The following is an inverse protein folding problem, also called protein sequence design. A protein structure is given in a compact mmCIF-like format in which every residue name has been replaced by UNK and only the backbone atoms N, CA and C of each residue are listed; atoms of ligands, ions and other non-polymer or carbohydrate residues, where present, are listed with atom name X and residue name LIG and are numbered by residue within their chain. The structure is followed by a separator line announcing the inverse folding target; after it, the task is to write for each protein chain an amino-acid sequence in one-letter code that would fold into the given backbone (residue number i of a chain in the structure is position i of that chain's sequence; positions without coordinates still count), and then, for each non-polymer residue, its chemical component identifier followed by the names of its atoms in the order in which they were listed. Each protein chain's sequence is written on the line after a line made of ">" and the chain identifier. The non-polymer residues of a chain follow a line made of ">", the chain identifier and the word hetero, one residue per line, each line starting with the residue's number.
data_IF_423415816916
#
_entry.id   IF_423415816916
#
_cell.length_a   1.000
_cell.length_b   1.000
_cell.length_c   1.000
_cell.angle_alpha   90.00
_cell.angle_beta   90.00
_cell.angle_gamma   90.00
#
_symmetry.space_group_name_H-M   'P 1'
#
loop_
_entity.id
_entity.type
_entity.pdbx_description
1 polymer ?
#
# COMPACT_ATOMS: atom_id res chain seq x y z
N UNK A 1 -20.55 -44.04 19.77
CA UNK A 1 -21.51 -42.81 19.36
C UNK A 1 -21.44 -42.22 20.58
N UNK A 2 -21.11 -40.82 20.10
CA UNK A 2 -20.74 -39.37 21.29
C UNK A 2 -22.05 -39.16 20.61
N UNK A 3 -23.03 -38.92 21.36
CA UNK A 3 -24.30 -38.15 21.33
C UNK A 3 -24.05 -36.75 21.25
N UNK A 4 -24.66 -36.34 20.03
CA UNK A 4 -24.66 -34.89 19.51
C UNK A 4 -25.07 -34.26 20.96
N UNK A 5 -24.16 -32.93 21.04
CA UNK A 5 -24.02 -32.26 21.92
C UNK A 5 -25.92 -31.36 22.13
N UNK A 6 -26.61 -31.73 23.01
CA UNK A 6 -27.67 -31.21 23.52
C UNK A 6 -27.90 -29.51 22.70
N UNK A 7 -26.62 -28.83 23.14
CA UNK A 7 -26.87 -27.29 22.22
C UNK A 7 -27.28 -26.96 20.48
N UNK A 8 -26.18 -28.70 19.91
CA UNK A 8 -26.70 -28.88 18.50
C UNK A 8 -28.12 -28.92 18.22
N UNK A 9 -28.79 -29.47 19.17
CA UNK A 9 -30.13 -29.90 18.82
C UNK A 9 -31.28 -28.13 18.66
N UNK A 10 -30.79 -27.33 19.55
CA UNK A 10 -31.12 -26.19 19.75
C UNK A 10 -30.72 -25.15 18.88
N UNK A 11 -29.62 -25.25 18.05
CA UNK A 11 -29.20 -24.58 17.39
C UNK A 11 -29.91 -24.75 15.26
N UNK A 12 -30.31 -25.95 15.88
CA UNK A 12 -30.81 -26.72 14.31
C UNK A 12 -32.51 -25.91 14.43
N UNK A 13 -32.86 -25.36 15.05
CA UNK A 13 -34.00 -24.25 15.38
C UNK A 13 -33.86 -22.83 14.90
N UNK A 14 -32.48 -22.64 15.32
CA UNK A 14 -32.45 -21.26 15.13
C UNK A 14 -32.69 -19.91 13.80
N UNK A 15 -32.90 -18.76 13.97
CA UNK A 15 -33.29 -18.44 12.93
C UNK A 15 -31.55 -17.69 12.13
N UNK A 16 -31.80 -17.80 10.92
CA UNK A 16 -30.04 -17.33 10.75
C UNK A 16 -30.47 -15.85 10.12
N UNK A 17 -29.37 -14.57 10.42
CA UNK A 17 -29.42 -13.67 9.99
C UNK A 17 -27.47 -13.39 9.34
N UNK A 18 -28.05 -12.93 7.87
CA UNK A 18 -26.39 -12.68 7.65
C UNK A 18 -26.00 -11.13 7.35
N UNK A 19 -25.59 -10.68 8.23
CA UNK A 19 -25.09 -9.12 8.18
C UNK A 19 -25.26 -8.56 6.85
N UNK A 20 -25.66 -7.40 6.92
CA UNK A 20 -25.19 -7.11 5.08
C UNK A 20 -25.09 -5.72 5.33
N UNK A 21 -24.40 -4.93 4.11
CA UNK A 21 -23.59 -3.64 3.60
C UNK A 21 -24.10 -2.51 4.77
N UNK A 22 -26.19 -2.49 5.32
CA UNK A 22 -26.20 -1.32 5.99
C UNK A 22 -26.47 -1.60 7.72
N UNK A 23 -25.84 -3.19 7.40
CA UNK A 23 -25.53 -3.10 9.12
C UNK A 23 -24.25 -3.25 9.55
N UNK A 24 -23.57 -3.27 8.60
CA UNK A 24 -22.18 -3.12 9.03
C UNK A 24 -21.70 -1.05 9.08
N UNK A 25 -22.45 -0.61 7.75
CA UNK A 25 -22.56 0.47 8.32
C UNK A 25 -23.13 1.52 8.75
N UNK A 26 -24.31 0.69 10.40
CA UNK A 26 -24.62 0.94 11.46
C UNK A 26 -24.11 1.27 12.20
N UNK A 27 -23.10 0.21 12.57
CA UNK A 27 -21.77 -0.06 13.33
C UNK A 27 -20.58 0.90 13.27
N UNK A 28 -20.01 1.04 12.15
CA UNK A 28 -18.93 1.78 11.57
C UNK A 28 -19.05 3.61 11.47
N UNK A 29 -20.27 3.30 10.81
CA UNK A 29 -21.41 4.71 10.28
C UNK A 29 -21.04 4.55 8.88
N UNK A 30 -21.27 5.42 8.29
CA UNK A 30 -21.83 5.70 7.02
C UNK A 30 -20.61 5.97 5.95
N UNK A 31 -19.66 6.88 7.15
CA UNK A 31 -17.97 7.29 6.21
C UNK A 31 -17.39 5.99 6.13
N UNK A 32 -17.35 4.81 7.18
CA UNK A 32 -16.92 4.29 7.16
C UNK A 32 -17.36 2.50 6.25
N UNK A 33 -16.56 2.24 5.56
CA UNK A 33 -17.30 1.13 4.20
C UNK A 33 -16.42 0.05 4.70
N UNK A 34 -16.33 -0.55 5.53
CA UNK A 34 -15.83 -1.97 6.49
C UNK A 34 -16.80 -2.72 6.25
N UNK A 35 -16.77 -3.85 5.52
CA UNK A 35 -17.55 -5.13 5.57
C UNK A 35 -17.48 -6.41 6.51
N UNK A 36 -16.89 -5.89 7.79
CA UNK A 36 -16.85 -6.60 8.79
C UNK A 36 -16.64 -6.32 10.07
N UNK A 37 -16.82 -7.05 11.03
CA UNK A 37 -17.15 -6.11 12.35
C UNK A 37 -15.47 -6.64 13.08
N UNK A 38 -15.15 -6.23 13.92
CA UNK A 38 -13.82 -6.35 14.74
C UNK A 38 -14.08 -6.63 16.31
N UNK A 39 -13.20 -7.17 17.03
CA UNK A 39 -13.24 -7.43 18.50
C UNK A 39 -13.99 -6.06 19.22
N UNK A 40 -13.55 -4.68 19.04
CA UNK A 40 -14.25 -3.77 19.51
C UNK A 40 -15.45 -3.84 19.30
N UNK A 41 -16.00 -4.43 18.16
CA UNK A 41 -17.21 -4.17 17.28
C UNK A 41 -18.54 -4.99 17.63
N UNK A 42 -18.29 -6.23 18.51
CA UNK A 42 -19.03 -8.02 18.25
C UNK A 42 -20.21 -7.19 19.41
N UNK A 43 -19.62 -6.69 20.23
CA UNK A 43 -20.54 -6.90 20.92
C UNK A 43 -22.06 -6.01 20.51
N UNK A 44 -21.81 -5.21 19.24
CA UNK A 44 -22.78 -4.07 18.74
C UNK A 44 -23.65 -5.17 18.02
N UNK A 45 -23.41 -6.50 17.62
CA UNK A 45 -24.59 -7.91 16.96
C UNK A 45 -25.97 -7.78 17.64
N UNK A 46 -26.07 -7.51 18.97
CA UNK A 46 -26.99 -7.82 19.78
C UNK A 46 -28.50 -6.80 19.33
N UNK A 47 -27.39 -5.17 19.39
CA UNK A 47 -28.16 -4.35 19.27
C UNK A 47 -28.85 -4.20 17.52
N UNK A 48 -27.97 -4.70 16.86
CA UNK A 48 -28.32 -4.84 15.71
C UNK A 48 -29.30 -5.83 15.27
N UNK A 49 -29.44 -6.81 15.50
CA UNK A 49 -30.66 -8.54 15.71
C UNK A 49 -31.55 -7.89 16.54
N UNK A 50 -31.95 -6.66 17.18
CA UNK A 50 -33.31 -6.25 18.27
C UNK A 50 -33.48 -5.37 17.25
N UNK A 51 -33.09 -4.86 16.60
CA UNK A 51 -33.73 -3.67 15.27
C UNK A 51 -33.86 -4.01 13.59
N UNK A 52 -33.47 -5.56 13.74
CA UNK A 52 -33.80 -6.32 12.14
C UNK A 52 -34.72 -7.41 12.57
N UNK A 53 -34.96 -8.09 14.24
CA UNK A 53 -36.07 -8.76 14.68
C UNK A 53 -37.27 -8.27 15.95
N UNK A 54 -37.62 -7.49 15.24
CA UNK A 54 -38.76 -7.01 15.94
C UNK A 54 -39.44 -8.04 16.39
N UNK A 55 -40.35 -8.80 16.00
CA UNK A 55 -40.65 -9.79 17.00
C UNK A 55 -40.05 -11.30 17.42
N UNK A 56 -38.82 -10.81 18.02
CA UNK A 56 -38.01 -12.01 18.75
C UNK A 56 -38.69 -11.65 19.94
N UNK A 57 -39.01 -13.22 20.42
CA UNK A 57 -39.58 -13.48 21.97
C UNK A 57 -38.11 -13.67 22.73
N UNK A 58 -38.49 -13.73 23.73
CA UNK A 58 -37.36 -14.16 25.04
C UNK A 58 -37.10 -15.57 24.99
N UNK A 59 -35.83 -16.09 24.16
CA UNK A 59 -35.07 -17.37 24.64
C UNK A 59 -35.45 -17.94 23.30
N UNK A 60 -35.78 -16.98 21.88
CA UNK A 60 -35.27 -17.13 20.34
C UNK A 60 -33.95 -17.24 19.90
N UNK A 61 -33.48 -18.12 19.48
CA UNK A 61 -32.12 -18.64 19.27
C UNK A 61 -31.90 -17.51 17.53
N UNK A 62 -30.98 -17.22 17.40
CA UNK A 62 -30.05 -16.01 15.97
C UNK A 62 -28.52 -17.07 15.89
N UNK A 63 -28.72 -17.41 14.73
CA UNK A 63 -27.23 -17.74 14.21
C UNK A 63 -26.76 -16.41 13.57
N UNK A 64 -25.96 -15.83 13.32
CA UNK A 64 -25.34 -14.69 12.78
C UNK A 64 -23.84 -14.95 11.65
N UNK A 65 -24.03 -14.73 10.65
CA UNK A 65 -23.01 -14.75 9.54
C UNK A 65 -22.34 -13.58 9.69
N UNK A 66 -20.90 -13.60 9.99
CA UNK A 66 -20.79 -11.71 9.48
C UNK A 66 -18.88 -11.87 8.92
N UNK A 67 -18.52 -11.56 8.39
CA UNK A 67 -17.37 -11.37 7.61
C UNK A 67 -16.57 -10.56 9.48
N UNK A 68 -15.26 -10.93 9.59
CA UNK A 68 -15.05 -10.62 11.12
C UNK A 68 -12.83 -10.26 10.38
N UNK A 69 -12.68 -9.25 11.25
CA UNK A 69 -11.25 -8.86 10.97
C UNK A 69 -10.68 -8.34 12.52
N UNK A 70 -9.55 -8.81 12.77
CA UNK A 70 -8.77 -9.08 13.95
C UNK A 70 -8.16 -6.96 14.24
N UNK A 71 -7.91 -6.32 12.95
CA UNK A 71 -7.78 -5.10 12.47
C UNK A 71 -8.91 -4.49 12.34
N UNK A 72 -8.94 -3.15 13.45
CA UNK A 72 -9.76 -2.13 13.77
C UNK A 72 -10.02 -1.69 12.00
N UNK A 73 -11.32 -1.01 11.19
CA UNK A 73 -11.21 -0.61 9.73
C UNK A 73 -10.58 0.88 10.14
N UNK A 74 -10.13 1.44 9.14
CA UNK A 74 -9.34 3.07 9.01
C UNK A 74 -10.64 3.72 9.11
N UNK A 75 -10.98 4.98 9.58
CA UNK A 75 -11.57 5.93 9.72
C UNK A 75 -11.04 7.09 8.99
N UNK A 76 -11.81 7.16 7.35
CA UNK A 76 -11.53 8.05 5.93
C UNK A 76 -11.60 7.44 5.64
N UNK A 77 -12.98 6.94 4.79
CA UNK A 77 -13.36 5.66 3.98
C UNK A 77 -13.67 6.61 2.99
N UNK A 78 -12.44 6.83 2.20
CA UNK A 78 -12.65 6.60 0.55
C UNK A 78 -12.41 5.30 0.35
N UNK A 79 -12.87 4.39 -0.82
CA UNK A 79 -12.08 2.97 -1.10
C UNK A 79 -10.67 3.74 -1.09
N UNK A 80 -9.78 2.24 -0.25
CA UNK A 80 -8.13 2.28 0.17
C UNK A 80 -7.70 2.68 -1.31
N UNK A 81 -7.31 3.59 -1.57
CA UNK A 81 -6.63 4.04 -2.51
C UNK A 81 -5.12 3.75 -2.20
N UNK A 82 -5.12 2.25 -2.88
CA UNK A 82 -3.75 1.63 -3.12
C UNK A 82 -2.89 2.27 -4.04
N UNK A 83 -1.62 2.79 -3.57
CA UNK A 83 -0.32 3.65 -3.61
C UNK A 83 1.18 2.42 -3.90
N UNK A 84 1.95 2.87 -4.75
CA UNK A 84 2.84 1.73 -4.94
C UNK A 84 4.06 2.72 -4.66
N UNK A 85 5.00 1.70 -3.47
CA UNK A 85 5.98 2.38 -2.99
C UNK A 85 7.61 2.13 -3.36
N UNK A 86 8.49 2.79 -4.05
CA UNK A 86 10.03 1.92 -4.54
C UNK A 86 10.24 1.25 -3.36
N UNK A 87 10.87 0.52 -3.78
CA UNK A 87 11.16 -0.54 -2.60
C UNK A 87 13.14 -0.95 -2.92
N UNK A 88 13.84 -0.82 -1.78
CA UNK A 88 15.36 -1.14 -2.11
C UNK A 88 15.89 -2.22 -2.84
N UNK A 89 15.18 -2.99 -3.13
CA UNK A 89 15.60 -4.43 -3.42
C UNK A 89 14.25 -5.03 -3.39
N UNK A 90 14.32 -6.34 -4.28
CA UNK A 90 13.72 -7.71 -5.01
C UNK A 90 14.18 -8.33 -3.59
N UNK A 91 13.09 -8.90 -3.00
CA UNK A 91 13.20 -10.01 -2.01
C UNK A 91 13.50 -11.65 -2.80
N UNK A 92 14.14 -12.29 -1.74
CA UNK A 92 14.43 -13.86 -1.99
C UNK A 92 13.20 -14.50 -2.34
N UNK A 93 11.90 -14.11 -1.91
CA UNK A 93 10.97 -14.54 -1.74
C UNK A 93 10.03 -14.82 -3.31
N UNK A 94 10.32 -13.23 -3.59
CA UNK A 94 9.83 -12.72 -4.90
C UNK A 94 8.70 -11.85 -4.07
N UNK A 95 7.48 -11.46 -5.10
CA UNK A 95 6.16 -10.22 -4.66
C UNK A 95 5.69 -10.04 -6.28
N UNK A 96 4.87 -9.11 -5.92
CA UNK A 96 4.09 -8.64 -6.43
C UNK A 96 4.51 -6.60 -6.74
N UNK A 97 5.21 -6.53 -7.93
CA UNK A 97 6.28 -5.30 -8.27
C UNK A 97 5.75 -4.61 -9.60
N UNK A 98 5.59 -3.44 -9.48
CA UNK A 98 5.88 -2.47 -10.25
C UNK A 98 6.51 -1.90 -11.11
N UNK A 99 7.03 -2.13 -11.75
CA UNK A 99 8.65 -2.21 -12.62
C UNK A 99 8.63 -0.71 -13.91
N UNK A 100 9.21 -0.12 -12.83
CA UNK A 100 9.37 1.51 -14.09
C UNK A 100 10.42 1.37 -14.33
N UNK A 101 10.96 2.18 -15.51
CA UNK A 101 12.47 3.33 -15.95
C UNK A 101 11.92 4.47 -16.08
N UNK A 102 12.40 5.64 -16.06
CA UNK A 102 12.70 6.55 -16.18
C UNK A 102 12.80 7.29 -17.92
N UNK A 103 12.05 8.22 -18.50
CA UNK A 103 11.99 8.07 -19.52
C UNK A 103 13.10 9.41 -19.69
N UNK A 104 13.21 10.38 -21.04
CA UNK A 104 14.60 11.70 -20.78
C UNK A 104 14.23 12.47 -19.81
N UNK A 105 12.61 13.02 -19.81
CA UNK A 105 11.95 14.11 -19.38
C UNK A 105 11.77 13.33 -17.92
N UNK A 106 12.61 12.25 -17.05
CA UNK A 106 12.11 11.66 -15.59
C UNK A 106 11.28 10.85 -15.48
N UNK A 107 9.82 10.90 -16.21
CA UNK A 107 9.07 10.31 -16.44
C UNK A 107 9.20 8.63 -16.12
N UNK A 108 7.83 8.25 -15.25
CA UNK A 108 8.50 7.09 -15.00
C UNK A 108 7.24 6.05 -15.83
N UNK A 109 8.24 4.87 -16.66
CA UNK A 109 7.32 3.95 -17.46
C UNK A 109 6.82 2.87 -16.96
N UNK A 110 6.62 1.63 -17.17
CA UNK A 110 6.14 1.23 -16.33
C UNK A 110 6.20 -0.42 -17.51
N UNK A 111 6.54 -1.38 -16.89
CA UNK A 111 6.75 -2.31 -17.68
C UNK A 111 5.97 -3.47 -17.44
N UNK A 112 5.74 -3.99 -18.63
CA UNK A 112 4.47 -5.23 -18.56
C UNK A 112 3.54 -5.56 -19.78
N UNK A 113 2.94 -4.45 -20.50
CA UNK A 113 2.30 -4.61 -21.56
C UNK A 113 3.19 -4.51 -23.05
N UNK A 114 2.30 -4.89 -23.59
CA UNK A 114 3.04 -5.12 -25.08
C UNK A 114 2.02 -4.02 -26.10
N UNK A 115 3.03 -3.33 -27.10
CA UNK A 115 2.26 -2.71 -27.49
C UNK A 115 1.24 -2.40 -28.59
N UNK A 116 1.21 -4.37 -28.73
CA UNK A 116 -0.04 -4.87 -29.04
C UNK A 116 -0.74 -5.82 -28.44
N UNK A 117 -1.75 -5.39 -27.98
CA UNK A 117 -2.00 -6.67 -26.91
C UNK A 117 -2.93 -7.42 -27.22
N UNK A 118 -3.13 -7.71 -28.60
CA UNK A 118 -3.75 -8.79 -29.46
C UNK A 118 -2.47 -9.92 -29.90
N UNK A 119 -1.61 -9.71 -29.51
CA UNK A 119 -0.28 -10.54 -29.67
C UNK A 119 0.11 -11.40 -28.40
N UNK A 120 1.32 -12.71 -28.58
CA UNK A 120 1.63 -12.93 -27.21
C UNK A 120 3.35 -12.46 -27.67
N UNK A 121 3.84 -11.58 -28.36
CA UNK A 121 4.90 -11.41 -28.56
C UNK A 121 4.81 -9.80 -28.74
N UNK A 122 6.25 -9.52 -28.53
CA UNK A 122 6.39 -7.81 -28.99
C UNK A 122 7.46 -7.14 -28.15
N UNK A 123 7.27 -5.58 -28.63
CA UNK A 123 8.24 -4.60 -27.44
C UNK A 123 7.07 -4.51 -26.79
N UNK A 124 7.02 -4.04 -25.20
CA UNK A 124 6.37 -3.10 -23.97
C UNK A 124 6.46 -2.17 -23.74
N UNK A 125 5.37 -1.69 -23.75
CA UNK A 125 5.19 0.32 -23.69
C UNK A 125 4.19 0.55 -22.69
N UNK A 126 4.23 1.56 -21.99
CA UNK A 126 3.10 2.12 -21.19
C UNK A 126 3.21 3.50 -20.71
N UNK A 127 2.02 4.00 -20.28
CA UNK A 127 1.71 5.73 -20.33
C UNK A 127 2.78 5.49 -18.98
N UNK A 128 3.41 7.30 -18.91
CA UNK A 128 3.82 7.50 -18.03
C UNK A 128 3.01 7.90 -16.45
N UNK A 129 3.57 7.16 -15.38
CA UNK A 129 2.58 6.70 -13.63
C UNK A 129 2.63 8.32 -12.90
N UNK A 130 1.31 8.72 -12.31
CA UNK A 130 1.50 9.40 -11.46
C UNK A 130 2.35 9.64 -10.75
N UNK A 131 2.94 9.98 -10.19
CA UNK A 131 4.21 9.99 -8.81
C UNK A 131 3.83 11.26 -7.91
N UNK A 132 3.03 11.35 -6.57
CA UNK A 132 2.53 12.03 -5.45
C UNK A 132 4.17 11.49 -4.32
N UNK A 133 4.43 12.67 -3.96
CA UNK A 133 4.99 12.05 -2.40
C UNK A 133 5.80 11.05 -2.32
N UNK A 134 7.14 11.05 -3.88
CA UNK A 134 7.43 9.09 -3.82
C UNK A 134 6.80 8.08 -3.65
N UNK A 135 5.10 8.33 -4.21
CA UNK A 135 4.30 7.11 -4.19
C UNK A 135 3.82 7.57 -5.57
N UNK A 136 3.80 6.24 -6.37
CA UNK A 136 3.06 5.68 -7.48
C UNK A 136 1.74 5.77 -7.29
N UNK A 137 0.56 6.97 -7.58
CA UNK A 137 -0.68 6.91 -7.72
C UNK A 137 -1.53 7.01 -8.47
N UNK A 138 -1.46 6.89 -9.52
CA UNK A 138 -2.31 6.58 -10.81
C UNK A 138 -2.52 4.72 -10.94
N UNK A 139 -3.72 4.18 -11.24
CA UNK A 139 -4.13 2.71 -11.64
C UNK A 139 -2.78 2.11 -12.57
N UNK A 140 -2.36 1.38 -11.35
CA UNK A 140 -1.20 0.56 -12.64
C UNK A 140 -1.41 -0.91 -12.53
N UNK A 141 -2.67 -1.57 -11.82
CA UNK A 141 -2.81 -2.70 -11.77
C UNK A 141 -2.72 -3.96 -13.07
N UNK A 142 -2.88 -3.27 -14.30
CA UNK A 142 -2.20 -3.89 -15.48
C UNK A 142 -0.61 -4.27 -15.55
N UNK A 143 -0.04 -3.37 -14.76
CA UNK A 143 1.73 -3.64 -14.96
C UNK A 143 2.05 -4.33 -14.03
N UNK A 144 1.48 -4.70 -12.70
CA UNK A 144 1.84 -5.43 -11.62
C UNK A 144 2.45 -6.72 -12.10
N UNK A 145 3.82 -6.96 -11.95
CA UNK A 145 4.20 -8.17 -12.05
C UNK A 145 4.68 -9.14 -10.95
N UNK A 146 3.96 -10.25 -10.66
CA UNK A 146 4.47 -11.40 -10.13
C UNK A 146 5.97 -12.08 -9.99
N UNK A 147 6.48 -11.61 -9.18
CA UNK A 147 8.14 -11.96 -9.75
C UNK A 147 8.48 -13.11 -8.46
N UNK A 148 8.52 -14.45 -9.02
CA UNK A 148 8.54 -15.56 -8.09
C UNK A 148 10.03 -15.94 -8.47
N UNK A 149 10.52 -16.81 -7.35
CA UNK A 149 12.04 -17.67 -7.62
C UNK A 149 12.17 -18.34 -8.64
N UNK A 150 13.09 -18.95 -8.91
CA UNK A 150 13.32 -19.85 -10.32
C UNK A 150 15.12 -20.44 -9.49
N UNK A 151 15.53 -21.28 -9.91
CA UNK A 151 16.78 -21.90 -10.10
C UNK A 151 17.75 -21.26 -10.26
N UNK A 152 17.53 -20.23 -10.90
CA UNK A 152 18.86 -19.04 -11.17
C UNK A 152 18.67 -17.73 -10.94
N UNK A 153 17.65 -17.39 -10.87
CA UNK A 153 16.77 -16.26 -10.71
C UNK A 153 15.66 -15.63 -10.45
N UNK A 154 14.86 -15.50 -11.28
CA UNK A 154 13.33 -15.17 -11.08
C UNK A 154 12.15 -15.68 -12.30
N UNK A 155 11.04 -15.52 -12.00
CA UNK A 155 10.32 -15.81 -13.76
C UNK A 155 9.34 -14.50 -12.78
N UNK A 156 8.77 -13.99 -14.55
CA UNK A 156 8.04 -12.67 -14.27
C UNK A 156 6.67 -12.73 -14.88
N UNK A 157 5.65 -13.22 -14.51
CA UNK A 157 3.92 -13.06 -14.48
C UNK A 157 3.25 -11.50 -14.76
N UNK A 158 2.82 -11.48 -15.59
CA UNK A 158 1.87 -10.60 -15.96
C UNK A 158 0.45 -10.73 -14.88
N UNK A 159 -0.19 -10.05 -14.57
CA UNK A 159 -1.88 -10.05 -14.11
C UNK A 159 -2.76 -10.82 -14.92
N UNK A 160 -2.50 -11.04 -16.21
CA UNK A 160 -3.40 -11.80 -17.38
C UNK A 160 -2.51 -13.17 -16.68
N UNK A 161 -1.80 -13.55 -15.57
CA UNK A 161 -1.15 -15.22 -15.78
C UNK A 161 -0.25 -15.56 -16.72
N UNK A 162 -0.05 -14.95 -17.81
CA UNK A 162 1.37 -15.00 -19.09
C UNK A 162 2.33 -14.77 -18.07
N UNK A 163 3.31 -15.79 -18.46
CA UNK A 163 4.58 -15.54 -18.37
C UNK A 163 5.75 -14.64 -19.26
N UNK A 164 6.42 -13.76 -18.78
CA UNK A 164 7.46 -12.90 -19.56
C UNK A 164 8.87 -13.90 -19.85
N UNK A 165 9.07 -14.08 -21.44
CA UNK A 165 10.04 -14.94 -21.33
C UNK A 165 11.12 -14.11 -22.67
N UNK A 166 11.85 -14.88 -23.39
CA UNK A 166 12.39 -14.19 -24.61
C UNK A 166 12.73 -15.79 -25.48
N UNK A 167 12.74 -15.79 -26.36
CA UNK A 167 12.88 -16.92 -27.49
C UNK A 167 13.61 -16.61 -28.96
N UNK A 168 14.48 -17.31 -28.92
CA UNK A 168 15.85 -17.22 -30.35
C UNK A 168 16.54 -15.70 -29.83
N UNK A 169 16.90 -15.13 -31.00
CA UNK A 169 17.75 -13.58 -30.75
C UNK A 169 16.90 -12.42 -31.16
N UNK A 170 15.91 -12.76 -31.00
CA UNK A 170 15.36 -11.11 -30.62
C UNK A 170 14.92 -10.25 -29.67
N UNK A 171 15.19 -9.05 -29.90
CA UNK A 171 14.89 -8.15 -28.44
C UNK A 171 13.54 -7.66 -28.03
N UNK A 172 12.47 -8.57 -28.66
CA UNK A 172 11.42 -8.82 -28.55
C UNK A 172 10.85 -9.64 -26.81
N UNK A 173 10.07 -9.11 -26.52
CA UNK A 173 9.51 -10.29 -25.42
C UNK A 173 8.31 -11.25 -25.73
N UNK A 174 8.17 -12.63 -25.30
CA UNK A 174 7.26 -13.41 -25.62
C UNK A 174 6.14 -13.57 -24.55
N UNK A 175 4.89 -13.91 -24.39
CA UNK A 175 3.84 -14.23 -23.32
C UNK A 175 2.96 -15.74 -23.65
N UNK A 176 3.32 -16.53 -22.56
CA UNK A 176 2.74 -17.43 -22.65
C UNK A 176 2.11 -18.08 -21.23
N UNK A 177 0.72 -18.74 -20.99
CA UNK A 177 0.42 -19.52 -20.02
C UNK A 177 1.73 -20.49 -19.09
N UNK A 178 2.47 -20.73 -20.40
CA UNK A 178 3.18 -21.77 -19.69
C UNK A 178 4.63 -21.25 -20.47
N UNK A 179 5.91 -22.14 -19.66
CA UNK A 179 7.19 -21.09 -20.64
C UNK A 179 7.88 -22.71 -21.11
N UNK A 180 7.60 -22.34 -22.73
CA UNK A 180 7.92 -23.54 -23.48
C UNK A 180 9.72 -23.89 -22.82
N UNK A 181 9.99 -25.25 -23.33
CA UNK A 181 11.27 -25.95 -22.84
C UNK A 181 12.77 -24.78 -23.49
N UNK A 182 12.12 -24.47 -24.84
CA UNK A 182 13.38 -23.37 -25.09
C UNK A 182 13.37 -21.87 -25.02
N UNK A 183 12.69 -21.21 -24.09
CA UNK A 183 12.57 -20.35 -24.06
C UNK A 183 13.35 -19.67 -22.84
N UNK A 184 13.83 -18.89 -22.56
CA UNK A 184 14.73 -18.17 -22.11
C UNK A 184 13.84 -17.09 -20.87
N UNK A 185 13.12 -17.33 -19.72
CA UNK A 185 12.23 -17.34 -18.78
C UNK A 185 13.14 -16.93 -17.17
N UNK A 186 14.26 -17.02 -17.08
CA UNK A 186 15.03 -16.52 -16.27
C UNK A 186 15.67 -15.33 -16.03
N UNK A 187 15.38 -14.47 -15.02
CA UNK A 187 15.59 -13.21 -14.77
C UNK A 187 16.30 -12.80 -13.65
N UNK A 188 17.32 -11.90 -13.62
CA UNK A 188 18.46 -11.57 -12.57
C UNK A 188 18.08 -9.98 -12.70
N UNK A 189 17.97 -9.92 -11.27
CA UNK A 189 17.74 -8.38 -10.86
C UNK A 189 19.32 -8.31 -10.11
N UNK A 190 19.91 -7.31 -11.14
CA UNK A 190 21.56 -6.74 -10.62
C UNK A 190 21.00 -5.40 -9.98
N UNK A 191 21.38 -5.14 -8.66
CA UNK A 191 21.02 -4.14 -7.72
C UNK A 191 22.31 -3.20 -8.19
N UNK A 192 22.03 -1.91 -8.51
CA UNK A 192 23.28 -1.34 -8.50
C UNK A 192 23.68 0.10 -7.49
N UNK A 193 22.75 0.80 -6.98
CA UNK A 193 22.30 1.70 -6.01
C UNK A 193 21.19 2.19 -5.58
N UNK A 194 20.54 2.60 -4.52
CA UNK A 194 19.35 3.35 -4.25
C UNK A 194 17.85 2.40 -4.91
N UNK A 195 17.85 1.23 -4.64
CA UNK A 195 16.57 0.67 -5.29
C UNK A 195 16.79 0.93 -6.54
N UNK A 196 17.85 0.80 -7.74
CA UNK A 196 18.01 0.83 -8.92
C UNK A 196 19.08 -0.80 -9.05
N UNK A 197 18.07 -0.92 -10.49
CA UNK A 197 18.59 -2.49 -10.80
C UNK A 197 18.90 -2.30 -12.36
N UNK A 198 19.72 -3.34 -12.72
CA UNK A 198 19.57 -3.94 -14.50
C UNK A 198 18.49 -5.34 -14.20
N UNK A 199 17.74 -5.16 -14.96
CA UNK A 199 16.99 -6.44 -15.18
C UNK A 199 17.70 -7.68 -16.30
N UNK A 200 18.60 -8.73 -16.23
CA UNK A 200 19.35 -9.34 -17.23
C UNK A 200 18.39 -10.94 -17.24
N UNK A 201 18.30 -11.17 -18.70
CA UNK A 201 17.79 -12.32 -19.12
C UNK A 201 19.43 -13.10 -19.12
N UNK A 202 18.84 -14.12 -17.79
CA UNK A 202 20.05 -15.21 -17.41
C UNK A 202 20.33 -15.73 -18.76
N UNK A 203 19.87 -16.51 -19.52
CA UNK A 203 20.55 -17.15 -20.44
C UNK A 203 21.26 -16.50 -21.89
N UNK A 204 20.80 -15.48 -21.92
CA UNK A 204 21.16 -14.95 -23.48
C UNK A 204 22.15 -13.60 -22.79
N UNK A 205 21.87 -13.25 -21.78
CA UNK A 205 22.69 -11.83 -21.12
C UNK A 205 22.21 -10.66 -21.76
N UNK A 206 20.80 -10.55 -22.18
CA UNK A 206 20.67 -8.89 -22.41
C UNK A 206 19.86 -8.70 -21.44
N UNK A 207 19.98 -7.51 -21.43
CA UNK A 207 19.56 -6.36 -20.46
C UNK A 207 18.34 -5.64 -21.10
N UNK A 208 16.85 -5.54 -20.36
CA UNK A 208 15.90 -5.19 -20.33
C UNK A 208 15.92 -3.65 -20.51
N UNK A 209 15.41 -3.08 -21.21
CA UNK A 209 16.00 -1.57 -21.75
C UNK A 209 14.68 -0.44 -21.88
N UNK A 210 14.80 0.49 -21.40
CA UNK A 210 13.28 1.12 -22.34
C UNK A 210 14.11 2.03 -22.80
N UNK A 211 13.51 2.05 -24.54
CA UNK A 211 14.37 2.79 -25.68
C UNK A 211 13.09 3.76 -25.85
N UNK A 212 13.76 5.17 -26.80
CA UNK A 212 13.18 5.99 -26.99
C UNK A 212 13.65 5.60 -29.02
N UNK A 213 12.17 5.29 -29.32
CA UNK A 213 12.00 5.26 -31.04
C UNK A 213 11.55 6.27 -31.65
N UNK A 214 12.57 6.88 -32.36
CA UNK A 214 12.88 8.46 -32.38
C UNK A 214 11.42 8.77 -33.67
N UNK A 215 11.43 7.41 -34.83
CA UNK A 215 10.47 7.52 -36.20
C UNK A 215 8.88 7.87 -35.63
N UNK A 216 8.68 7.02 -34.04
CA UNK A 216 7.49 6.71 -33.63
C UNK A 216 7.57 8.27 -32.27
N UNK A 217 8.28 8.54 -31.66
CA UNK A 217 7.87 9.22 -30.91
C UNK A 217 7.69 8.94 -29.36
N UNK A 218 7.96 7.69 -29.21
CA UNK A 218 7.68 6.54 -28.29
C UNK A 218 8.69 5.81 -27.66
N UNK A 219 8.28 5.33 -26.63
CA UNK A 219 9.54 5.10 -25.49
C UNK A 219 8.36 3.30 -25.79
N UNK A 220 9.35 2.21 -25.41
CA UNK A 220 9.53 1.23 -25.54
C UNK A 220 10.52 0.17 -24.97
N UNK A 221 10.23 -0.83 -24.16
CA UNK A 221 11.12 -1.98 -23.44
C UNK A 221 11.29 -2.88 -24.61
N UNK A 222 12.52 -3.27 -24.62
CA UNK A 222 13.27 -4.54 -25.31
C UNK A 222 13.93 -5.12 -24.18
N UNK A 223 14.73 -6.17 -24.90
CA UNK A 223 15.83 -6.72 -24.60
C UNK A 223 17.39 -6.60 -25.53
N UNK A 224 18.03 -5.94 -25.10
CA UNK A 224 19.79 -5.39 -25.97
C UNK A 224 20.73 -5.91 -25.22
N UNK A 225 21.74 -6.01 -25.72
CA UNK A 225 23.04 -6.60 -25.27
C UNK A 225 23.84 -4.80 -25.28
N UNK A 226 24.56 -5.00 -24.09
CA UNK A 226 25.50 -3.73 -23.69
C UNK A 226 24.51 -2.59 -22.76
N UNK A 227 25.60 -1.88 -22.50
CA UNK A 227 24.86 -0.61 -21.29
C UNK A 227 24.22 0.52 -22.61
N UNK A 228 23.14 1.04 -21.87
CA UNK A 228 22.41 2.42 -22.53
C UNK A 228 22.03 3.39 -21.34
N UNK A 229 20.77 4.00 -22.19
CA UNK A 229 20.20 5.15 -21.48
C UNK A 229 18.99 3.99 -21.68
N UNK A 230 18.17 4.44 -20.42
CA UNK A 230 16.92 3.12 -19.95
C UNK A 230 17.14 1.54 -19.57
N UNK A 231 18.33 1.32 -19.04
CA UNK A 231 18.56 0.20 -18.60
C UNK A 231 18.39 0.15 -17.08
N UNK A 232 18.48 1.25 -16.28
CA UNK A 232 18.46 1.27 -15.30
C UNK A 232 16.45 1.03 -14.80
N UNK A 233 16.19 0.20 -13.76
CA UNK A 233 14.65 -0.10 -13.42
C UNK A 233 14.62 0.44 -12.01
N UNK A 234 13.83 0.30 -11.28
CA UNK A 234 13.20 0.76 -10.08
C UNK A 234 11.54 -0.24 -9.80
N UNK A 235 11.56 -1.00 -9.25
CA UNK A 235 10.64 -1.63 -8.58
C UNK A 235 9.41 -0.89 -7.55
N UNK A 236 8.39 -1.01 -7.58
CA UNK A 236 7.63 -0.34 -5.97
C UNK A 236 6.33 -1.67 -6.17
N UNK A 237 6.39 -1.58 -4.51
CA UNK A 237 5.30 -3.02 -3.98
C UNK A 237 4.34 -1.54 -3.48
N UNK A 238 3.23 -2.20 -4.12
CA UNK A 238 1.68 -2.19 -3.04
C UNK A 238 1.79 -1.97 -1.82
N UNK A 239 1.34 -0.77 -1.30
CA UNK A 239 1.28 -0.48 -0.08
C UNK A 239 -0.09 0.41 -0.06
N UNK A 240 -0.58 0.13 1.35
CA UNK A 240 -1.41 1.31 2.41
C UNK A 240 -0.87 2.03 3.08
N UNK A 241 -0.69 3.39 2.99
CA UNK A 241 -0.04 3.95 3.64
C UNK A 241 -1.41 5.42 4.15
N UNK A 242 -2.89 4.91 4.05
CA UNK A 242 -3.53 5.58 4.71
C UNK A 242 -4.04 6.20 3.75
N UNK A 243 -3.72 6.99 3.09
CA UNK A 243 -4.03 8.07 2.08
C UNK A 243 -3.58 9.83 2.83
N UNK A 244 -2.64 9.60 3.75
CA UNK A 244 -1.55 10.46 4.69
C UNK A 244 -0.97 11.24 3.84
N UNK A 245 -1.31 12.49 3.65
CA UNK A 245 -0.49 13.55 3.20
C UNK A 245 0.98 13.89 3.36
N UNK A 246 2.39 14.09 3.38
CA UNK A 246 3.23 15.03 3.69
C UNK A 246 3.20 16.10 3.57
N UNK A 247 3.48 17.34 4.47
CA UNK A 247 3.44 18.75 4.32
C UNK A 247 4.65 19.49 4.29
N UNK A 248 5.83 19.59 3.88
CA UNK A 248 6.80 19.95 4.24
C UNK A 248 6.95 21.87 3.68
N UNK A 249 6.73 22.44 5.28
CA UNK A 249 6.84 24.11 5.23
C UNK A 249 8.13 24.78 5.35
N UNK A 250 9.53 23.57 6.01
CA UNK A 250 10.71 24.06 6.07
C UNK A 250 11.29 22.78 6.02
N UNK A 251 12.23 22.98 5.17
CA UNK A 251 13.52 21.66 4.82
C UNK A 251 14.68 22.65 4.75
N UNK A 252 15.57 22.17 5.26
CA UNK A 252 16.99 23.20 5.15
C UNK A 252 18.13 21.66 4.68
N UNK A 253 18.91 20.89 5.10
CA UNK A 253 19.29 19.79 4.41
C UNK A 253 18.88 18.99 3.94
N UNK A 254 17.57 18.28 4.03
CA UNK A 254 16.76 17.36 4.06
C UNK A 254 15.66 17.48 3.20
N UNK A 255 15.67 16.49 1.81
CA UNK A 255 14.47 16.47 0.63
C UNK A 255 12.75 16.39 1.53
N UNK A 256 13.00 15.10 2.41
CA UNK A 256 11.67 15.50 3.19
C UNK A 256 11.94 14.89 4.85
N UNK A 257 10.84 14.70 5.39
CA UNK A 257 10.53 14.64 6.65
C UNK A 257 10.08 13.19 7.43
N UNK A 258 9.17 13.24 6.82
CA UNK A 258 7.68 12.38 6.36
C UNK A 258 7.79 11.17 5.36
N UNK A 259 8.19 9.68 5.65
CA UNK A 259 8.16 9.25 4.93
C UNK A 259 7.42 7.66 5.53
N UNK A 260 6.42 7.17 4.50
CA UNK A 260 5.54 5.59 4.46
C UNK A 260 6.87 4.69 4.43
N UNK A 261 7.05 3.68 5.33
CA UNK A 261 8.03 2.88 5.80
C UNK A 261 7.21 1.48 5.12
N UNK A 262 6.96 0.66 3.92
CA UNK A 262 6.50 -0.30 3.65
C UNK A 262 6.62 -1.78 4.61
N UNK A 263 7.90 -1.71 4.68
CA UNK A 263 8.55 -2.93 5.58
C UNK A 263 7.91 -3.31 7.00
N UNK A 264 7.64 -1.95 7.71
CA UNK A 264 7.21 -1.96 8.88
C UNK A 264 5.60 -1.23 8.63
N UNK A 265 5.08 -0.76 7.74
CA UNK A 265 4.00 -0.55 7.56
C UNK A 265 3.55 0.87 8.54
N UNK A 266 3.98 1.90 8.84
CA UNK A 266 4.09 3.03 8.98
C UNK A 266 4.60 4.02 8.63
N UNK A 267 4.25 5.09 8.72
CA UNK A 267 4.71 6.65 8.58
C UNK A 267 5.72 6.89 9.72
N UNK A 268 7.07 7.01 9.00
CA UNK A 268 8.28 8.08 10.33
C UNK A 268 8.68 8.86 9.61
N UNK A 269 8.92 9.91 10.56
CA UNK A 269 9.81 11.48 10.52
C UNK A 269 11.02 11.18 11.00
N UNK A 270 12.42 12.12 10.01
CA UNK A 270 13.03 12.20 10.82
C UNK A 270 13.83 13.34 9.83
N UNK A 271 14.76 14.33 10.88
CA UNK A 271 15.32 15.07 10.12
C UNK A 271 16.88 15.11 10.30
N UNK A 272 17.66 13.87 10.03
CA UNK A 272 18.84 13.74 10.58
C UNK A 272 19.59 13.21 9.06
N UNK A 273 20.40 14.20 8.40
CA UNK A 273 21.27 14.16 7.31
C UNK A 273 22.48 14.69 7.67
N UNK A 274 23.49 14.59 6.90
CA UNK A 274 25.03 15.17 6.69
C UNK A 274 25.77 14.79 8.55
N UNK A 275 25.05 13.83 9.11
CA UNK A 275 26.15 13.64 10.43
C UNK A 275 25.51 14.81 11.65
N UNK A 276 24.18 15.48 10.86
CA UNK A 276 23.35 16.19 12.20
C UNK A 276 21.73 15.87 11.87
N UNK A 277 21.51 16.92 13.23
CA UNK A 277 19.72 17.30 12.56
C UNK A 277 19.25 18.39 12.41
N UNK A 278 18.44 18.65 11.13
CA UNK A 278 18.22 19.48 10.47
C UNK A 278 16.99 20.21 10.87
N UNK A 279 17.41 21.78 11.43
CA UNK A 279 15.60 22.04 11.79
C UNK A 279 14.87 21.79 10.48
N UNK A 280 13.76 21.71 11.22
CA UNK A 280 12.28 21.53 10.19
C UNK A 280 11.27 21.83 10.10
N UNK A 281 10.32 21.74 9.92
CA UNK A 281 8.88 21.90 9.73
C UNK A 281 8.10 21.08 8.90
N UNK A 282 7.39 20.18 8.97
CA UNK A 282 6.83 19.33 8.63
C UNK A 282 5.55 18.66 9.30
N UNK A 283 4.48 18.40 8.09
CA UNK A 283 3.04 17.68 8.22
C UNK A 283 2.68 16.40 8.08
N UNK A 284 2.03 15.64 8.34
CA UNK A 284 1.63 14.67 8.16
C UNK A 284 -0.04 14.82 8.45
N UNK A 285 -0.58 15.00 7.29
CA UNK A 285 -2.08 15.10 6.91
C UNK A 285 -2.78 13.94 7.09
N UNK A 286 -3.60 12.98 7.72
CA UNK A 286 -4.76 12.28 8.07
C UNK A 286 -5.71 12.85 6.47
N UNK A 287 -6.12 12.01 5.83
CA UNK A 287 -7.58 12.07 4.98
C UNK A 287 -8.74 12.63 5.80
N UNK A 288 -9.43 13.70 5.15
CA UNK A 288 -10.71 13.96 5.87
C UNK A 288 -11.93 13.18 6.69
N UNK A 289 -12.33 13.33 8.09
CA UNK A 289 -12.81 12.40 8.63
C UNK A 289 -13.81 13.24 9.12
N UNK A 290 -15.19 12.66 8.42
CA UNK A 290 -16.54 13.20 8.51
C UNK A 290 -16.63 12.55 9.86
N UNK A 291 -17.05 13.37 11.14
CA UNK A 291 -17.66 13.59 12.52
C UNK A 291 -18.99 14.14 12.44
N UNK A 292 -19.26 14.48 11.25
CA UNK A 292 -20.96 15.47 11.59
C UNK A 292 -21.74 14.10 12.05
N UNK A 293 -21.99 13.18 11.76
CA UNK A 293 -22.90 11.93 12.58
C UNK A 293 -22.28 11.27 13.90
N UNK A 294 -21.19 11.69 14.38
CA UNK A 294 -20.21 11.11 15.63
C UNK A 294 -20.99 11.39 16.90
N UNK A 295 -21.38 10.92 17.93
CA UNK A 295 -21.95 11.37 19.30
C UNK A 295 -20.64 11.51 20.20
N UNK A 296 -20.13 10.19 19.95
CA UNK A 296 -18.40 10.66 20.74
C UNK A 296 -17.40 10.32 20.11
N UNK A 297 -16.72 10.59 18.91
CA UNK A 297 -15.57 10.78 18.45
C UNK A 297 -14.50 10.31 19.37
N UNK A 298 -13.68 9.28 19.19
CA UNK A 298 -12.14 8.91 20.08
C UNK A 298 -11.26 8.86 19.05
N UNK A 299 -10.28 9.69 19.10
CA UNK A 299 -9.02 9.29 18.68
C UNK A 299 -8.06 8.60 19.15
N UNK A 300 -7.52 7.33 18.30
CA UNK A 300 -6.25 6.41 19.04
C UNK A 300 -5.44 6.23 18.29
N UNK A 301 -3.95 6.01 18.53
CA UNK A 301 -3.48 5.98 17.10
C UNK A 301 -2.10 4.95 18.21
N UNK A 302 -1.28 4.32 17.55
CA UNK A 302 0.74 3.76 17.90
C UNK A 302 1.42 4.76 17.71
N UNK A 303 2.46 4.98 18.33
CA UNK A 303 3.29 6.21 18.11
C UNK A 303 4.83 5.45 18.78
N UNK A 304 5.37 5.95 18.65
CA UNK A 304 7.11 5.28 18.40
C UNK A 304 7.90 6.51 18.57
N UNK A 305 8.28 7.18 19.79
CA UNK A 305 9.37 8.02 19.52
C UNK A 305 10.91 7.66 20.22
N UNK A 306 11.82 7.59 19.69
CA UNK A 306 13.18 7.71 19.51
C UNK A 306 14.15 8.54 19.28
N UNK A 307 15.52 8.59 19.91
CA UNK A 307 16.08 9.49 19.88
C UNK A 307 16.52 11.01 19.83
N UNK A 308 15.14 11.20 20.90
CA UNK A 308 14.83 12.99 21.73
C UNK A 308 16.16 13.16 22.40
N UNK A 309 17.04 11.87 22.60
CA UNK A 309 18.31 12.61 23.37
C UNK A 309 18.33 13.52 24.29
N UNK A 310 17.45 13.35 25.18
CA UNK A 310 16.98 14.32 26.34
C UNK A 310 16.16 15.66 26.40
N UNK A 311 15.92 15.56 25.06
CA UNK A 311 15.28 17.06 24.66
C UNK A 311 13.66 16.65 25.07
N UNK A 312 12.79 17.79 25.18
CA UNK A 312 11.75 18.07 25.72
C UNK A 312 10.98 17.60 24.21
N UNK A 313 9.74 16.64 24.61
CA UNK A 313 8.33 16.35 23.07
C UNK A 313 7.94 17.31 22.74
N UNK A 314 7.72 18.33 23.42
CA UNK A 314 6.85 19.50 23.20
C UNK A 314 7.84 20.55 22.23
N UNK A 315 7.04 20.85 21.19
CA UNK A 315 8.12 21.94 20.42
C UNK A 315 8.51 20.93 19.02
N UNK A 316 8.55 19.32 19.73
CA UNK A 316 9.44 18.80 18.33
C UNK A 316 7.93 17.61 17.62
N UNK A 317 7.18 16.86 18.35
CA UNK A 317 6.19 16.57 17.88
C UNK A 317 5.07 16.69 18.56
N UNK A 318 4.19 17.26 18.01
CA UNK A 318 2.75 17.25 18.09
C UNK A 318 1.93 16.88 17.44
N UNK A 319 0.27 16.45 18.26
CA UNK A 319 -0.65 16.42 16.54
C UNK A 319 -1.68 17.75 17.16
N UNK A 320 -2.69 17.93 16.06
CA UNK A 320 -3.33 18.98 15.45
C UNK A 320 -4.74 18.46 15.19
N UNK A 321 -5.97 19.04 15.78
CA UNK A 321 -7.12 18.70 14.51
C UNK A 321 -6.87 20.02 13.42
N UNK A 322 -6.71 19.90 12.66
CA UNK A 322 -7.16 20.95 11.19
C UNK A 322 -8.29 20.62 10.90
N UNK A 323 -8.98 22.32 11.32
CA UNK A 323 -9.98 22.34 10.53
C UNK A 323 -10.24 23.71 9.39
N UNK A 324 -10.86 23.61 8.23
CA UNK A 324 -10.90 23.98 7.49
C UNK A 324 -9.77 23.90 6.20
N UNK A 325 -9.36 22.76 6.50
CA UNK A 325 -8.15 22.60 5.60
C UNK A 325 -8.44 22.31 4.00
N UNK A 326 -7.74 22.99 3.67
CA UNK A 326 -7.85 22.97 1.75
C UNK A 326 -6.76 22.97 1.14
N UNK A 327 -5.54 21.91 1.15
CA UNK A 327 -4.76 21.35 1.33
C UNK A 327 -3.36 21.91 1.75
N UNK A 328 -3.79 23.36 2.63
CA UNK A 328 -2.51 23.80 3.13
C UNK A 328 -2.38 23.67 4.59
N UNK A 329 -1.35 23.19 5.21
CA UNK A 329 -1.59 23.25 6.81
C UNK A 329 -1.41 24.66 7.51
N UNK A 330 -0.37 25.70 6.87
CA UNK A 330 -0.31 27.19 7.17
C UNK A 330 -2.12 27.49 7.22
N UNK A 331 -2.77 27.50 6.35
CA UNK A 331 -3.90 28.60 6.56
C UNK A 331 -5.01 27.81 7.04
N UNK A 332 -5.14 26.16 7.76
CA UNK A 332 -6.10 25.68 8.36
C UNK A 332 -6.24 26.22 9.82
N UNK A 333 -6.78 26.06 10.66
CA UNK A 333 -7.33 26.41 12.17
C UNK A 333 -6.84 25.02 12.36
N UNK A 334 -5.96 25.46 13.82
CA UNK A 334 -5.33 24.35 14.56
C UNK A 334 -5.77 24.26 15.70
N UNK A 335 -6.19 23.04 16.47
CA UNK A 335 -6.15 23.00 17.68
C UNK A 335 -5.63 21.65 18.31
N UNK A 336 -4.51 22.22 18.81
CA UNK A 336 -3.80 21.49 19.70
C UNK A 336 -4.34 20.19 20.66
N UNK A 337 -3.92 18.60 20.11
CA UNK A 337 -4.82 17.76 20.95
C UNK A 337 -3.72 17.26 22.16
N UNK A 338 -4.52 17.19 23.27
CA UNK A 338 -3.77 17.51 24.23
C UNK A 338 -4.36 16.35 24.92
N UNK A 339 -3.30 15.31 26.04
CA UNK A 339 -3.71 14.03 26.66
C UNK A 339 -3.31 12.79 26.18
N UNK A 340 -2.34 13.16 24.76
CA UNK A 340 -1.88 11.77 24.36
C UNK A 340 -0.89 11.21 25.58
N UNK A 341 -0.80 9.59 25.23
CA UNK A 341 0.36 9.09 25.87
C UNK A 341 1.46 8.46 24.44
N UNK A 342 2.35 9.37 24.91
CA UNK A 342 3.51 9.59 23.91
C UNK A 342 4.84 8.13 23.80
N UNK A 343 5.24 8.03 23.11
CA UNK A 343 6.63 7.07 23.52
C UNK A 343 7.64 7.58 24.51
N UNK A 344 8.73 6.96 25.21
CA UNK A 344 9.93 7.73 26.05
C UNK A 344 10.18 8.45 25.01
N UNK A 345 10.50 9.28 23.99
CA UNK A 345 11.77 9.43 23.22
C UNK A 345 13.07 8.89 23.05
N UNK A 346 13.24 7.61 23.67
CA UNK A 346 14.41 6.87 23.87
C UNK A 346 14.33 4.87 23.55
N UNK A 347 13.53 5.11 22.97
CA UNK A 347 12.97 3.58 22.91
C UNK A 347 11.89 3.36 21.35
N UNK A 348 12.34 2.53 21.06
CA UNK A 348 11.34 1.67 20.11
C UNK A 348 10.40 1.08 20.03
N UNK A 349 9.85 0.90 20.96
CA UNK A 349 8.63 0.20 21.45
C UNK A 349 6.88 1.18 21.23
N UNK A 350 6.44 0.53 20.81
CA UNK A 350 5.25 1.19 20.40
C UNK A 350 4.48 1.43 21.58
N UNK A 351 3.78 3.11 21.55
CA UNK A 351 2.76 3.34 22.64
C UNK A 351 1.50 3.40 22.24
N UNK A 352 0.73 3.11 22.85
CA UNK A 352 -0.71 3.43 22.30
C UNK A 352 -1.17 4.91 22.62
N UNK A 353 -1.49 6.16 22.16
CA UNK A 353 -2.52 7.51 22.56
C UNK A 353 -3.16 7.20 24.00
N UNK A 354 -3.72 6.59 23.97
CA UNK A 354 -5.16 6.53 24.53
C UNK A 354 -6.04 6.74 24.13
N UNK A 355 -7.26 7.04 24.50
CA UNK A 355 -8.49 7.16 23.98
C UNK A 355 -8.40 8.78 24.24
N UNK A 356 -9.04 9.72 23.03
CA UNK A 356 -8.83 10.71 23.58
C UNK A 356 -9.80 11.30 22.78
N UNK A 357 -10.54 12.33 23.45
CA UNK A 357 -12.22 12.79 23.22
C UNK A 357 -11.92 13.86 22.37
#
# INVERSE_FOLDING_TARGET
>A
LVGEPEYLATIGGAKHYQLTSDDYAKVWGESVKAPFLSPKTENRISKLLGEAMEDAAEGDMVMVDYAYSETEPRIGGGEEKMVYQQVSEITEEGGNYVIVAPDKEGNLIPFGKLQDESKNYGYMAGEAVTVTNGFITSDVTDYVIAVAPSSVGYTLQRPDGKFIYQQGTYNSFNLGATIPDNAFADWVFQPIQDGMFTLVNDKNKKTVKLNFYEKGGTYSYGCYPGTSFGEYLNASMKVNDGDFKAQNIALEEVSYVWKYDAGYGYWKAGAYANNKNNPTESWLVSPEIDLSKATKPVLSFDNILNHLKGHERAGYVEAYILADYTDDVQTAAKTLVEGITWGSGSSWTAVNSGDID
#
